data_IF_394156764686
#
_entry.id   IF_394156764686
#
_cell.length_a   1.000
_cell.length_b   1.000
_cell.length_c   1.000
_cell.angle_alpha   90.00
_cell.angle_beta   90.00
_cell.angle_gamma   90.00
#
_symmetry.space_group_name_H-M   'P 1'
#
loop_
_entity.id
_entity.type
_entity.pdbx_description
1 polymer ?
#
# COMPACT_ATOMS: atom_id res chain seq x y z
N UNK A 1 27.91 48.39 -66.01
CA UNK A 1 28.82 47.63 -65.33
C UNK A 1 28.99 46.76 -63.93
N UNK A 2 28.28 45.73 -63.77
CA UNK A 2 27.94 44.38 -62.56
C UNK A 2 27.56 45.11 -61.63
N UNK A 3 26.57 45.57 -61.75
CA UNK A 3 26.39 45.07 -60.13
C UNK A 3 26.16 43.54 -59.23
N UNK A 4 26.53 43.70 -58.06
CA UNK A 4 26.82 42.36 -57.81
C UNK A 4 25.35 42.00 -56.64
N UNK A 5 24.74 41.43 -56.88
CA UNK A 5 23.53 41.22 -55.81
C UNK A 5 24.17 39.64 -55.24
N UNK A 6 23.84 39.59 -53.55
CA UNK A 6 24.19 38.87 -53.34
C UNK A 6 23.30 38.10 -52.22
N UNK A 7 23.09 37.63 -52.56
CA UNK A 7 22.27 36.17 -51.97
C UNK A 7 22.57 35.63 -50.84
N UNK A 8 21.74 36.38 -49.69
CA UNK A 8 21.75 35.94 -47.98
C UNK A 8 21.36 34.63 -48.00
N UNK A 9 21.65 33.28 -47.71
CA UNK A 9 21.06 31.87 -47.48
C UNK A 9 20.29 32.20 -46.41
N UNK A 10 19.35 31.91 -46.29
CA UNK A 10 18.17 32.08 -44.84
C UNK A 10 18.49 30.55 -44.55
N UNK A 11 18.83 30.17 -43.17
CA UNK A 11 18.98 28.46 -43.20
C UNK A 11 18.19 28.72 -42.05
N UNK A 12 16.95 28.07 -41.97
CA UNK A 12 15.84 27.95 -41.33
C UNK A 12 16.38 27.05 -39.95
N UNK A 13 16.57 27.14 -38.98
CA UNK A 13 16.42 27.04 -37.55
C UNK A 13 15.23 26.41 -37.08
N UNK A 14 15.45 24.58 -37.81
CA UNK A 14 14.46 23.95 -37.23
C UNK A 14 14.31 23.71 -35.81
N UNK A 15 13.38 24.42 -35.21
CA UNK A 15 13.20 24.35 -33.37
C UNK A 15 12.74 22.52 -33.11
N UNK A 16 13.89 22.09 -32.90
CA UNK A 16 13.48 20.94 -32.60
C UNK A 16 12.05 20.58 -31.95
N UNK A 17 11.26 19.88 -32.16
CA UNK A 17 10.16 20.25 -30.63
C UNK A 17 10.62 18.82 -30.02
N UNK A 18 10.98 19.45 -28.79
CA UNK A 18 11.47 18.45 -27.67
C UNK A 18 10.24 17.73 -27.45
N UNK A 19 10.02 16.23 -27.66
CA UNK A 19 9.10 15.68 -27.56
C UNK A 19 10.05 15.25 -26.12
N UNK A 20 9.10 15.50 -24.93
CA UNK A 20 9.22 15.37 -23.45
C UNK A 20 9.51 13.95 -23.55
N UNK A 21 10.55 13.74 -22.71
CA UNK A 21 11.31 11.80 -22.62
C UNK A 21 9.74 11.61 -21.85
N UNK A 22 9.38 10.84 -22.09
CA UNK A 22 7.85 9.82 -21.40
C UNK A 22 8.15 9.19 -20.24
N UNK A 23 8.30 10.40 -19.42
CA UNK A 23 8.02 9.96 -17.84
C UNK A 23 6.65 9.78 -18.07
N UNK A 24 6.28 8.86 -17.04
CA UNK A 24 4.83 9.03 -16.40
C UNK A 24 4.31 10.14 -16.28
N UNK A 25 3.05 10.76 -16.32
CA UNK A 25 2.73 11.77 -16.21
C UNK A 25 2.17 11.40 -14.52
N UNK A 26 2.91 12.78 -13.69
CA UNK A 26 2.96 12.86 -12.61
C UNK A 26 1.68 13.17 -12.08
N UNK A 27 1.11 14.13 -12.68
CA UNK A 27 -0.23 15.04 -12.21
C UNK A 27 -1.51 13.77 -12.42
N UNK A 28 -1.39 13.31 -13.76
CA UNK A 28 -2.05 12.59 -13.89
C UNK A 28 -2.21 10.95 -13.29
N UNK A 29 -1.11 10.94 -12.52
CA UNK A 29 -0.75 9.19 -11.77
C UNK A 29 -1.27 9.95 -10.15
N UNK A 30 -1.16 11.15 -10.01
CA UNK A 30 -1.53 11.95 -8.33
C UNK A 30 -3.35 11.70 -8.71
N UNK A 31 -3.54 12.44 -9.60
CA UNK A 31 -5.17 12.74 -9.45
C UNK A 31 -6.16 11.21 -9.75
N UNK A 32 -5.29 9.79 -10.55
CA UNK A 32 -6.15 8.83 -10.20
C UNK A 32 -5.51 8.11 -8.88
N UNK A 33 -4.55 8.51 -8.46
CA UNK A 33 -4.39 7.85 -6.69
C UNK A 33 -6.08 8.54 -5.90
N UNK A 34 -6.81 9.57 -6.22
CA UNK A 34 -7.64 9.85 -6.01
C UNK A 34 -8.94 8.87 -5.88
N UNK A 35 -9.07 8.38 -6.73
CA UNK A 35 -9.86 7.16 -7.33
C UNK A 35 -9.76 5.74 -6.10
N UNK A 36 -11.31 5.80 -5.80
CA UNK A 36 -11.11 4.33 -4.78
C UNK A 36 -10.25 3.17 -5.17
N UNK A 37 -10.67 2.95 -6.85
CA UNK A 37 -9.98 1.89 -7.52
C UNK A 37 -8.82 2.73 -8.58
N UNK A 38 -7.95 2.95 -8.97
CA UNK A 38 -7.26 3.44 -9.75
C UNK A 38 -6.96 2.76 -10.93
N UNK A 39 -6.88 1.26 -10.88
CA UNK A 39 -6.97 -0.14 -12.10
C UNK A 39 -7.92 0.09 -12.34
N UNK A 40 -9.47 0.12 -11.92
CA UNK A 40 -10.74 -0.22 -12.34
C UNK A 40 -11.25 0.75 -13.40
N UNK A 41 -10.20 2.15 -13.21
CA UNK A 41 -10.38 3.25 -14.18
C UNK A 41 -9.37 3.15 -15.72
N UNK A 42 -9.67 2.73 -16.97
CA UNK A 42 -9.34 2.45 -18.03
C UNK A 42 -7.58 4.08 -18.32
N UNK A 43 -8.64 5.25 -17.86
CA UNK A 43 -7.15 5.91 -18.28
C UNK A 43 -6.35 5.63 -17.17
N UNK A 44 -6.78 5.75 -15.79
CA UNK A 44 -5.72 5.30 -15.06
C UNK A 44 -4.84 4.23 -14.68
N UNK A 45 -5.61 3.03 -15.05
CA UNK A 45 -4.48 1.59 -14.99
C UNK A 45 -3.15 1.85 -16.02
N UNK A 46 -3.81 2.54 -16.78
CA UNK A 46 -2.40 2.46 -17.93
C UNK A 46 -1.01 3.14 -17.28
N UNK A 47 -1.53 4.47 -16.54
CA UNK A 47 -0.42 5.49 -16.13
C UNK A 47 -0.17 4.87 -15.14
N UNK A 48 -0.81 4.12 -14.15
CA UNK A 48 -0.02 3.41 -12.69
C UNK A 48 0.72 2.28 -13.01
N UNK A 49 0.20 1.43 -14.29
CA UNK A 49 1.35 0.47 -14.27
C UNK A 49 2.56 1.09 -14.92
N UNK A 50 2.41 2.13 -15.83
CA UNK A 50 3.95 2.79 -16.24
C UNK A 50 4.59 3.12 -15.21
N UNK A 51 3.92 3.52 -14.01
CA UNK A 51 4.84 4.12 -13.01
C UNK A 51 5.22 2.51 -12.14
N UNK A 52 4.06 2.22 -11.69
CA UNK A 52 5.09 0.68 -11.55
C UNK A 52 6.34 -0.30 -12.42
N UNK A 53 6.07 0.53 -13.73
CA UNK A 53 7.19 -0.27 -14.49
C UNK A 53 8.65 0.65 -14.24
N UNK A 54 8.34 2.06 -14.02
CA UNK A 54 9.28 2.63 -13.91
C UNK A 54 10.00 2.45 -12.55
N UNK A 55 9.51 2.29 -11.44
CA UNK A 55 9.82 2.22 -10.29
C UNK A 55 10.55 1.16 -10.43
N UNK A 56 9.75 -0.51 -10.65
CA UNK A 56 10.84 -1.67 -10.88
C UNK A 56 11.91 -2.02 -11.73
N UNK A 57 12.40 -0.49 -12.51
CA UNK A 57 13.42 -0.47 -13.34
C UNK A 57 14.43 0.82 -12.47
N UNK A 58 14.23 0.93 -11.19
CA UNK A 58 14.72 2.07 -10.40
C UNK A 58 14.54 3.36 -10.89
N UNK A 59 13.77 3.56 -11.41
CA UNK A 59 13.48 5.23 -12.24
C UNK A 59 12.84 5.95 -10.83
N UNK A 60 12.98 7.34 -10.98
CA UNK A 60 12.80 8.45 -9.71
C UNK A 60 11.07 8.44 -9.55
N UNK A 61 10.00 8.30 -8.68
CA UNK A 61 8.91 8.89 -8.47
C UNK A 61 8.27 10.07 -8.99
N UNK A 62 7.11 9.73 -10.26
CA UNK A 62 7.15 11.03 -10.75
C UNK A 62 6.23 12.60 -10.15
N UNK A 63 6.95 13.32 -10.64
CA UNK A 63 6.63 14.98 -10.21
C UNK A 63 5.20 15.40 -10.64
N UNK A 64 4.64 15.80 -9.88
CA UNK A 64 3.71 16.54 -10.10
C UNK A 64 3.98 18.60 -9.97
N UNK A 65 4.09 19.45 -10.88
CA UNK A 65 3.31 20.49 -10.18
C UNK A 65 2.03 21.34 -10.61
N UNK A 66 1.59 21.82 -9.29
CA UNK A 66 -0.01 21.87 -9.83
C UNK A 66 0.05 23.19 -10.10
N UNK A 67 -1.43 23.61 -10.65
CA UNK A 67 -1.87 24.90 -11.41
C UNK A 67 -1.29 26.30 -10.28
N UNK A 68 -1.11 26.08 -9.36
CA UNK A 68 -0.81 27.41 -8.73
C UNK A 68 0.88 27.50 -8.42
N UNK A 69 1.56 26.64 -9.34
CA UNK A 69 2.94 26.93 -9.42
C UNK A 69 3.75 26.17 -8.47
N UNK A 70 3.33 25.39 -7.31
CA UNK A 70 3.73 24.91 -6.39
C UNK A 70 4.11 23.24 -6.82
N UNK A 71 5.17 23.12 -6.03
CA UNK A 71 5.35 21.56 -6.52
C UNK A 71 3.81 20.91 -5.41
N UNK A 72 3.75 19.48 -5.99
CA UNK A 72 2.59 18.40 -5.01
C UNK A 72 3.43 18.86 -3.52
N UNK A 73 4.54 18.86 -3.29
CA UNK A 73 4.97 18.52 -1.73
C UNK A 73 4.46 20.03 -1.18
N UNK A 74 4.54 21.06 -1.63
CA UNK A 74 4.50 22.51 -1.09
C UNK A 74 3.07 23.01 -1.12
N UNK A 75 2.85 21.87 -1.50
CA UNK A 75 0.81 22.54 -1.58
C UNK A 75 0.36 21.81 -0.54
N UNK A 76 0.66 20.84 -0.10
CA UNK A 76 -0.50 19.89 1.01
C UNK A 76 -0.68 18.41 0.26
N UNK A 77 -0.78 18.90 -1.04
CA UNK A 77 -1.68 17.45 -1.57
C UNK A 77 -0.68 16.95 -2.48
N UNK A 78 -0.32 15.63 -2.36
CA UNK A 78 0.69 14.67 -2.68
C UNK A 78 0.92 13.53 -2.70
N UNK A 79 1.51 12.53 -3.29
CA UNK A 79 1.45 10.91 -3.31
C UNK A 79 2.76 10.46 -2.71
N UNK A 80 3.11 9.80 -1.89
CA UNK A 80 4.45 9.32 -1.64
C UNK A 80 4.33 7.34 -1.51
N UNK A 81 5.56 6.84 -2.55
CA UNK A 81 5.56 5.64 -2.78
C UNK A 81 6.41 5.14 -1.69
N UNK A 82 5.95 4.25 -0.83
CA UNK A 82 6.36 3.43 -0.01
C UNK A 82 6.78 1.87 -0.15
N UNK A 83 7.30 0.73 0.13
CA UNK A 83 7.35 -0.46 -0.49
C UNK A 83 6.43 -0.96 1.04
N UNK A 84 5.34 -2.22 -0.06
CA UNK A 84 4.40 -2.26 0.92
C UNK A 84 4.80 -3.51 1.90
N UNK A 85 4.04 -3.92 3.02
CA UNK A 85 4.86 -4.34 3.79
C UNK A 85 3.91 -6.12 2.92
N UNK A 86 4.52 -7.15 3.48
CA UNK A 86 3.75 -8.67 2.83
C UNK A 86 2.30 -8.75 2.92
N UNK A 87 1.64 -8.37 4.04
CA UNK A 87 0.05 -8.59 4.45
C UNK A 87 0.21 -6.95 4.46
N UNK A 88 -1.19 -6.63 4.15
CA UNK A 88 -2.36 -5.50 4.73
C UNK A 88 -2.14 -5.35 6.02
N UNK A 89 -1.98 -4.00 6.54
CA UNK A 89 -2.86 -3.53 8.04
C UNK A 89 -3.81 -3.63 7.61
N UNK A 90 -4.25 -3.87 9.27
CA UNK A 90 -5.62 -4.17 9.55
C UNK A 90 -6.91 -2.66 9.15
N UNK A 91 -7.91 -3.32 8.96
CA UNK A 91 -8.78 -2.24 7.98
C UNK A 91 -9.21 -1.17 9.39
N UNK A 92 -9.30 -0.08 8.65
CA UNK A 92 -10.39 0.80 9.30
C UNK A 92 -11.31 0.56 10.79
N UNK A 93 -11.53 0.66 11.71
CA UNK A 93 -12.42 0.25 12.78
C UNK A 93 -12.31 -1.28 13.29
N UNK A 94 -10.95 -1.81 12.97
CA UNK A 94 -10.38 -2.90 13.52
C UNK A 94 -8.85 -2.63 13.90
N UNK A 95 -8.87 -3.73 14.95
CA UNK A 95 -7.28 -3.68 15.85
C UNK A 95 -6.91 -4.90 15.64
N UNK A 96 -5.47 -5.08 15.22
CA UNK A 96 -4.26 -6.01 15.15
C UNK A 96 -4.08 -6.88 16.55
N UNK A 97 -4.71 -7.93 16.40
CA UNK A 97 -4.04 -9.48 17.31
C UNK A 97 -2.51 -9.32 17.41
N UNK A 98 -2.76 -9.80 19.11
CA UNK A 98 -1.62 -9.50 20.00
C UNK A 98 -0.85 -11.13 19.11
N UNK A 99 0.83 -11.24 19.43
CA UNK A 99 1.04 -12.44 18.82
C UNK A 99 1.54 -13.37 19.71
N UNK A 100 1.58 -14.81 19.59
CA UNK A 100 1.24 -15.82 20.60
C UNK A 100 -0.16 -16.05 21.10
N UNK A 101 -1.65 -15.41 20.31
CA UNK A 101 -2.52 -15.56 20.90
C UNK A 101 -3.41 -16.03 19.81
N UNK A 102 -4.18 -17.25 19.89
CA UNK A 102 -5.24 -17.59 18.82
C UNK A 102 -6.61 -17.12 19.14
N UNK A 103 -6.95 -16.48 17.99
CA UNK A 103 -7.94 -15.54 18.55
C UNK A 103 -9.02 -16.51 17.62
N UNK A 104 -10.43 -16.33 17.88
CA UNK A 104 -12.08 -16.91 17.73
C UNK A 104 -12.82 -15.75 17.53
N UNK A 105 -14.26 -16.11 15.93
CA UNK A 105 -15.11 -15.00 16.09
C UNK A 105 -16.65 -16.05 16.75
N UNK A 106 -17.11 -15.24 17.33
CA UNK A 106 -18.22 -14.98 17.87
C UNK A 106 -17.78 -15.67 19.78
N UNK A 107 -19.35 -15.80 20.28
CA UNK A 107 -19.32 -15.95 21.64
C UNK A 107 -18.33 -17.52 22.01
N UNK A 108 -17.53 -18.06 23.15
CA UNK A 108 -16.70 -18.90 23.32
C UNK A 108 -18.04 -19.88 23.73
N UNK A 109 -17.71 -21.54 23.46
CA UNK A 109 -18.55 -22.05 23.86
C UNK A 109 -18.71 -22.75 25.24
N UNK A 110 -20.01 -23.13 25.25
CA UNK A 110 -20.26 -23.28 27.24
C UNK A 110 -19.28 -23.89 27.45
N UNK A 111 -18.43 -25.15 26.93
CA UNK A 111 -16.76 -25.73 27.61
C UNK A 111 -15.60 -25.46 26.76
N UNK A 112 -14.98 -24.57 27.00
CA UNK A 112 -13.86 -24.09 26.44
C UNK A 112 -12.74 -25.59 26.65
N UNK A 113 -12.76 -26.81 25.86
CA UNK A 113 -11.67 -27.59 25.86
C UNK A 113 -10.19 -27.34 25.56
N UNK A 114 -9.72 -27.92 25.21
CA UNK A 114 -8.34 -27.87 24.72
C UNK A 114 -8.67 -28.26 23.19
N UNK A 115 -9.77 -28.99 22.26
CA UNK A 115 -10.11 -28.95 20.87
C UNK A 115 -10.25 -27.41 20.32
N UNK A 116 -10.47 -26.68 21.67
CA UNK A 116 -11.21 -25.14 20.41
C UNK A 116 -9.84 -24.21 20.24
N UNK A 117 -8.65 -24.47 20.93
CA UNK A 117 -7.52 -23.61 19.91
C UNK A 117 -7.12 -24.36 18.85
N UNK A 118 -7.33 -25.82 18.14
CA UNK A 118 -7.46 -26.11 17.21
C UNK A 118 -8.21 -25.16 15.52
N UNK A 119 -9.61 -24.54 16.11
CA UNK A 119 -10.04 -23.97 15.40
C UNK A 119 -9.93 -22.28 15.37
N UNK A 120 -9.45 -22.11 16.18
CA UNK A 120 -8.78 -20.61 15.91
C UNK A 120 -7.82 -19.75 15.10
N UNK A 121 -7.29 -18.57 14.95
CA UNK A 121 -6.30 -18.11 13.91
C UNK A 121 -5.24 -17.25 14.57
N UNK A 122 -4.38 -17.78 14.70
CA UNK A 122 -2.95 -16.92 14.82
C UNK A 122 -2.53 -15.61 13.95
N UNK A 123 -1.55 -14.83 14.40
CA UNK A 123 -0.90 -13.92 13.76
C UNK A 123 0.04 -14.94 13.22
N UNK A 124 0.83 -14.58 12.05
CA UNK A 124 1.79 -15.87 11.34
C UNK A 124 3.07 -14.57 11.01
N UNK A 125 4.02 -14.77 11.75
CA UNK A 125 5.21 -13.77 11.53
C UNK A 125 6.10 -14.97 10.19
N UNK A 126 6.23 -13.92 8.94
CA UNK A 126 7.26 -14.33 8.04
C UNK A 126 8.23 -14.33 8.20
N UNK A 127 8.96 -15.70 8.34
CA UNK A 127 10.74 -15.84 8.37
C UNK A 127 11.57 -15.17 7.26
N UNK A 128 11.18 -15.20 6.17
CA UNK A 128 11.68 -14.17 5.02
C UNK A 128 11.61 -12.63 5.22
N UNK A 129 10.97 -12.01 6.49
CA UNK A 129 11.39 -10.80 6.33
C UNK A 129 11.71 -9.60 8.04
N UNK A 130 11.35 -10.99 8.78
CA UNK A 130 11.88 -11.23 10.24
C UNK A 130 13.32 -9.97 10.46
N UNK A 131 14.02 -9.80 9.52
CA UNK A 131 15.10 -9.13 9.28
C UNK A 131 14.97 -7.80 8.96
N UNK A 132 13.76 -7.42 8.36
CA UNK A 132 13.82 -5.96 7.63
C UNK A 132 12.86 -5.26 8.36
N UNK A 133 11.99 -5.24 9.28
CA UNK A 133 10.96 -4.84 9.67
C UNK A 133 9.59 -5.98 11.08
N UNK A 134 9.83 -6.02 12.40
CA UNK A 134 8.90 -6.96 13.22
C UNK A 134 7.39 -6.47 12.73
N UNK A 135 7.32 -5.13 12.98
CA UNK A 135 6.18 -4.53 12.60
C UNK A 135 5.14 -5.58 11.67
N UNK A 136 5.90 -5.84 10.19
CA UNK A 136 5.62 -6.00 9.13
C UNK A 136 5.63 -7.21 8.08
N UNK A 137 6.70 -7.71 9.17
CA UNK A 137 6.78 -9.36 8.86
C UNK A 137 5.31 -10.20 8.80
N UNK A 138 4.72 -10.08 8.78
CA UNK A 138 3.44 -10.88 9.05
C UNK A 138 3.18 -11.55 7.49
N UNK A 139 3.04 -12.81 7.18
CA UNK A 139 2.22 -14.04 6.37
C UNK A 139 1.04 -13.99 6.49
N UNK A 140 0.94 -14.22 8.23
CA UNK A 140 -1.10 -13.73 8.02
C UNK A 140 -1.31 -12.58 9.48
N UNK A 141 -1.85 -11.77 9.26
CA UNK A 141 -2.19 -11.09 10.39
C UNK A 141 -3.89 -10.81 10.65
N UNK A 142 -4.18 -10.91 12.44
CA UNK A 142 -5.50 -11.15 12.41
C UNK A 142 -5.38 -9.75 13.04
N UNK A 143 -7.00 -9.53 12.38
CA UNK A 143 -7.67 -8.07 13.11
C UNK A 143 -9.22 -8.70 13.56
N UNK A 144 -9.24 -7.94 14.48
CA UNK A 144 -10.57 -8.10 15.22
C UNK A 144 -11.06 -6.32 15.53
N UNK A 145 -12.33 -6.92 15.87
CA UNK A 145 -13.56 -5.39 16.17
C UNK A 145 -14.65 -6.33 16.67
N UNK A 146 -14.80 -4.97 17.18
CA UNK A 146 -16.79 -5.17 18.07
C UNK A 146 -16.36 -5.97 19.35
N UNK A 147 -17.42 -6.21 19.99
CA UNK A 147 -17.04 -6.96 21.19
C UNK A 147 -16.51 -8.05 21.41
N UNK A 148 -15.56 -7.77 22.96
CA UNK A 148 -14.69 -9.08 22.86
C UNK A 148 -15.75 -9.89 24.25
N UNK A 149 -15.36 -10.54 23.87
CA UNK A 149 -16.44 -11.95 24.48
C UNK A 149 -15.69 -13.01 26.31
N UNK A 150 -14.95 -13.30 25.57
CA UNK A 150 -13.56 -13.97 26.87
C UNK A 150 -12.29 -14.40 26.55
N UNK A 151 -11.64 -14.18 27.52
CA UNK A 151 -10.12 -14.77 27.04
C UNK A 151 -10.04 -15.79 27.82
N UNK A 152 -9.59 -16.61 27.28
CA UNK A 152 -8.77 -17.84 28.37
C UNK A 152 -7.00 -17.85 28.20
N UNK A 153 -6.75 -17.82 29.48
CA UNK A 153 -5.36 -17.50 29.18
C UNK A 153 -4.74 -18.72 29.03
N UNK A 154 -3.22 -18.77 28.62
CA UNK A 154 -2.44 -19.73 28.43
C UNK A 154 -1.74 -20.37 29.74
N UNK A 155 -1.81 -22.05 29.30
CA UNK A 155 -1.88 -22.96 30.23
C UNK A 155 -1.02 -24.20 29.65
N UNK A 156 -0.70 -25.17 30.62
CA UNK A 156 -0.03 -26.23 29.74
C UNK A 156 -1.03 -27.50 30.65
N UNK A 157 -0.96 -28.25 29.19
CA UNK A 157 -1.65 -29.74 29.25
C UNK A 157 -0.70 -30.68 29.28
N UNK A 158 -0.17 -31.71 29.97
CA UNK A 158 1.09 -32.45 30.14
C UNK A 158 2.72 -31.31 29.48
N UNK A 159 3.05 -32.00 28.02
CA UNK A 159 4.30 -31.41 27.65
C UNK A 159 3.64 -30.23 26.58
N UNK A 160 2.12 -29.93 26.87
CA UNK A 160 1.93 -29.03 25.49
C UNK A 160 1.68 -27.67 25.98
N UNK A 161 2.15 -26.81 25.67
CA UNK A 161 1.45 -25.56 25.84
C UNK A 161 0.80 -24.71 25.23
N UNK A 162 -0.50 -24.80 26.01
CA UNK A 162 -1.92 -24.04 25.17
C UNK A 162 -1.60 -22.33 25.07
N UNK A 163 -1.27 -21.45 24.11
CA UNK A 163 -1.57 -20.17 23.81
C UNK A 163 -2.59 -19.84 24.45
N UNK A 164 -2.57 -18.73 24.41
CA UNK A 164 -3.87 -17.50 25.21
C UNK A 164 -4.93 -17.62 23.74
N UNK A 165 -6.14 -17.80 24.74
CA UNK A 165 -7.37 -17.50 23.26
C UNK A 165 -8.34 -16.75 23.90
N UNK A 166 -8.79 -15.88 22.50
CA UNK A 166 -9.58 -14.77 22.75
C UNK A 166 -10.79 -14.97 21.75
N UNK A 167 -11.72 -14.27 22.45
CA UNK A 167 -13.12 -14.31 21.36
C UNK A 167 -13.70 -12.96 21.35
N UNK A 168 -13.85 -12.85 20.03
CA UNK A 168 -14.36 -11.69 19.30
C UNK A 168 -15.54 -11.58 18.53
N UNK A 169 -16.13 -10.73 18.73
CA UNK A 169 -17.62 -10.34 17.82
C UNK A 169 -17.25 -10.70 16.54
N UNK A 170 -16.22 -9.47 15.82
CA UNK A 170 -15.50 -9.93 14.09
C UNK A 170 -13.88 -10.41 14.27
N UNK A 171 -13.86 -11.05 13.31
CA UNK A 171 -12.78 -11.11 13.03
C UNK A 171 -12.20 -11.02 11.35
N UNK A 172 -11.37 -10.86 10.90
CA UNK A 172 -11.21 -10.40 9.70
C UNK A 172 -9.40 -11.23 9.83
N UNK A 173 -9.30 -12.20 8.64
CA UNK A 173 -7.70 -12.66 8.62
C UNK A 173 -7.74 -11.80 7.18
N UNK A 174 -6.05 -11.37 7.19
CA UNK A 174 -5.71 -10.62 6.42
C UNK A 174 -4.00 -11.18 5.67
N UNK A 175 -4.09 -11.45 4.38
CA UNK A 175 -3.20 -12.97 3.96
C UNK A 175 -2.54 -11.90 2.83
N UNK A 176 -1.53 -12.16 2.81
CA UNK A 176 -0.13 -11.57 1.59
C UNK A 176 -1.14 -11.15 0.19
N UNK A 177 -0.99 -9.99 -0.02
CA UNK A 177 -1.61 -9.55 -1.15
C UNK A 177 -1.04 -9.34 -2.53
N UNK A 178 0.55 -9.67 -2.33
CA UNK A 178 1.37 -9.96 -3.62
C UNK A 178 2.17 -8.49 -4.17
N UNK A 179 1.24 -6.93 -3.08
CA UNK A 179 1.66 -6.12 -3.37
C UNK A 179 2.97 -5.33 -3.21
N UNK A 180 3.91 -4.92 -4.18
CA UNK A 180 5.32 -4.44 -4.24
C UNK A 180 5.09 -3.15 -3.37
N UNK A 181 4.40 -2.07 -3.92
CA UNK A 181 4.48 -1.14 -3.45
C UNK A 181 3.34 -0.43 -2.93
N UNK A 182 3.01 0.33 -2.01
CA UNK A 182 2.21 1.06 -1.32
C UNK A 182 2.01 2.88 -1.79
N UNK A 183 0.77 3.51 -2.24
CA UNK A 183 1.02 4.89 -2.73
C UNK A 183 -0.03 5.11 -1.55
N UNK A 184 0.33 6.20 -0.88
CA UNK A 184 -0.28 7.11 -0.15
C UNK A 184 -0.63 8.17 -0.38
N UNK A 185 -2.05 8.65 -0.97
CA UNK A 185 -2.26 10.22 -1.34
C UNK A 185 -2.90 10.73 -0.25
N UNK A 186 -2.71 11.88 -0.46
CA UNK A 186 -2.79 13.45 0.97
C UNK A 186 -3.13 14.48 0.15
N UNK A 187 -4.55 15.03 1.13
CA UNK A 187 -4.76 15.65 0.49
C UNK A 187 -4.99 17.21 1.93
N UNK A 188 -4.11 18.24 1.74
CA UNK A 188 -3.64 18.81 2.73
C UNK A 188 -3.01 18.31 4.23
N UNK A 189 -1.99 17.54 3.37
CA UNK A 189 -1.23 16.78 4.36
C UNK A 189 -1.95 15.51 5.58
N UNK A 190 -3.13 15.26 4.96
CA UNK A 190 -4.20 14.36 5.44
C UNK A 190 -4.16 13.24 4.55
N UNK A 191 -4.27 12.04 4.88
CA UNK A 191 -4.20 10.98 4.18
C UNK A 191 -5.74 10.56 3.60
N UNK A 192 -5.97 10.65 2.42
CA UNK A 192 -6.54 10.67 1.48
C UNK A 192 -7.64 9.06 0.95
N UNK A 193 -6.54 8.47 0.73
CA UNK A 193 -6.28 7.24 -0.18
C UNK A 193 -5.11 6.29 0.43
N UNK A 194 -5.43 5.08 0.16
CA UNK A 194 -4.02 3.97 -0.14
C UNK A 194 -4.14 3.30 -0.72
N UNK A 195 -3.20 2.90 -1.54
CA UNK A 195 -3.34 2.10 -2.87
C UNK A 195 -2.27 0.82 -2.60
N UNK A 196 -2.36 -0.36 -2.72
CA UNK A 196 -1.61 -1.36 -2.79
C UNK A 196 -1.27 -2.06 -4.39
N UNK A 197 -0.34 -2.20 -4.97
CA UNK A 197 -0.01 -2.89 -6.05
C UNK A 197 1.03 -3.70 -6.16
#
# INVERSE_FOLDING_TARGET
MKNKIAFIFFIPIALGMTTQANAADGCKFMLCMGAPNPMGIAECASTVKEVLRDLKKGKGFPKCKLANGLDSNSSGSYVTPNRASITPHCPEGTTQGQDGVIYHMGKPPRHVYSEAYKQGFANVISTEDVWRSKDDAYSRRICVSGQHYATQPSYQHGDESIPEQQWWQNMQIMNPDGATYQFNFFIDNKLYSSHRF
#
